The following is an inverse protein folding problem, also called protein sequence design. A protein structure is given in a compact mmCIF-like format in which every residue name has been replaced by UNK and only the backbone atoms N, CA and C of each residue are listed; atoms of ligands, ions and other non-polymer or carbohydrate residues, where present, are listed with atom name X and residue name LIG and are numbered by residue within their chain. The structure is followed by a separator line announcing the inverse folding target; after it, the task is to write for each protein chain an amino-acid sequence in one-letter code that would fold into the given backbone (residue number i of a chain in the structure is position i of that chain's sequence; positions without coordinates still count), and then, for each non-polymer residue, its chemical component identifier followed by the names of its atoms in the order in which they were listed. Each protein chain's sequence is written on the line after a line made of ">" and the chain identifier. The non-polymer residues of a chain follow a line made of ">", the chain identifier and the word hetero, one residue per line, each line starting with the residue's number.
data_IF_983087580329
#
_entry.id   IF_983087580329
#
_cell.length_a   1.000
_cell.length_b   1.000
_cell.length_c   1.000
_cell.angle_alpha   90.00
_cell.angle_beta   90.00
_cell.angle_gamma   90.00
#
_symmetry.space_group_name_H-M   'P 1'
#
loop_
_entity.id
_entity.type
_entity.pdbx_description
1 polymer ?
#
# COMPACT_ATOMS: atom_id res chain seq x y z
N UNK A 1 -20.34 17.47 18.40
CA UNK A 1 -19.79 18.22 17.94
C UNK A 1 -18.56 18.27 17.40
N UNK A 2 -18.59 18.18 16.00
CA UNK A 2 -17.59 17.53 15.23
C UNK A 2 -16.59 19.20 15.31
N UNK A 3 -15.33 19.25 15.80
CA UNK A 3 -14.47 20.37 15.59
C UNK A 3 -14.24 20.38 13.82
N UNK A 4 -14.43 21.67 13.93
CA UNK A 4 -14.19 22.17 12.03
C UNK A 4 -12.61 22.35 12.37
N UNK A 5 -11.93 21.22 11.99
CA UNK A 5 -10.39 21.41 11.63
C UNK A 5 -10.66 22.00 10.07
N UNK A 6 -9.70 23.58 10.19
CA UNK A 6 -9.05 24.10 8.77
C UNK A 6 -8.76 23.54 7.76
N UNK A 7 -8.33 22.63 8.54
CA UNK A 7 -6.86 21.24 7.61
C UNK A 7 -8.31 19.86 6.85
N UNK A 8 -9.47 19.78 6.92
CA UNK A 8 -10.07 18.78 6.61
C UNK A 8 -10.47 19.32 5.46
N UNK A 9 -10.69 20.63 4.70
CA UNK A 9 -11.31 21.09 3.18
C UNK A 9 -10.48 20.53 1.99
N UNK A 10 -9.51 20.19 2.27
CA UNK A 10 -8.01 19.22 1.60
C UNK A 10 -8.60 17.42 1.39
N UNK A 11 -8.84 17.35 2.43
CA UNK A 11 -8.57 16.32 3.05
C UNK A 11 -9.06 14.92 1.89
N UNK A 12 -10.11 14.94 1.39
CA UNK A 12 -10.18 13.91 0.80
C UNK A 12 -9.60 14.17 -0.79
N UNK A 13 -8.74 14.81 -0.86
CA UNK A 13 -7.96 15.61 -1.90
C UNK A 13 -6.56 14.23 -1.36
N UNK A 14 -6.18 14.58 -0.68
CA UNK A 14 -5.07 14.28 0.44
C UNK A 14 -5.37 12.38 -0.19
N UNK A 15 -6.30 12.09 0.77
CA UNK A 15 -6.96 10.84 0.51
C UNK A 15 -6.81 10.25 -0.45
N UNK A 16 -7.09 10.54 -1.47
CA UNK A 16 -7.04 10.49 -3.17
C UNK A 16 -5.50 9.94 -3.32
N UNK A 17 -5.29 10.97 -3.11
CA UNK A 17 -3.53 11.20 -3.17
C UNK A 17 -2.75 10.32 -2.59
N UNK A 18 -2.84 9.92 -1.23
CA UNK A 18 -2.50 8.70 -0.84
C UNK A 18 -2.48 7.12 -0.85
N UNK A 19 -4.16 7.24 -1.28
CA UNK A 19 -4.65 6.09 -1.91
C UNK A 19 -4.33 5.85 -3.27
N UNK A 20 -3.56 6.65 -4.12
CA UNK A 20 -3.08 6.39 -5.31
C UNK A 20 -2.04 5.56 -5.42
N UNK A 21 -1.67 4.74 -6.63
CA UNK A 21 -0.65 3.84 -6.86
C UNK A 21 0.54 4.47 -7.93
N UNK A 22 0.58 5.89 -7.91
CA UNK A 22 1.61 6.63 -8.50
C UNK A 22 1.96 7.70 -7.09
N UNK A 23 1.95 7.19 -6.18
CA UNK A 23 1.98 8.22 -4.69
C UNK A 23 3.57 7.81 -4.64
N UNK A 24 4.28 9.01 -4.18
CA UNK A 24 5.56 8.36 -3.79
C UNK A 24 5.69 8.18 -2.14
N UNK A 25 6.65 7.20 -2.16
CA UNK A 25 6.62 6.57 -0.46
C UNK A 25 6.94 7.93 0.21
N UNK A 26 7.89 8.89 0.30
CA UNK A 26 8.05 10.49 0.61
C UNK A 26 6.66 10.62 0.41
N UNK A 27 5.89 11.45 0.08
CA UNK A 27 4.41 11.50 -0.26
C UNK A 27 3.26 11.55 0.00
N UNK A 28 3.66 9.90 0.55
CA UNK A 28 2.45 9.17 1.22
C UNK A 28 2.80 9.27 2.87
N UNK A 29 4.33 9.46 3.07
CA UNK A 29 4.74 9.74 4.43
C UNK A 29 3.69 10.62 4.83
N UNK A 30 4.68 11.95 4.11
CA UNK A 30 3.70 13.53 4.48
C UNK A 30 2.29 13.30 4.89
N UNK A 31 1.80 12.95 3.69
CA UNK A 31 0.10 13.16 4.05
C UNK A 31 -0.58 11.89 5.14
N UNK A 32 0.33 11.31 5.46
CA UNK A 32 -0.13 10.47 6.63
C UNK A 32 -0.06 11.54 8.09
N UNK A 33 1.19 11.73 7.81
CA UNK A 33 1.52 12.99 8.84
C UNK A 33 0.23 13.94 9.55
N UNK A 34 -0.37 14.16 8.17
CA UNK A 34 -0.97 15.30 8.16
C UNK A 34 -2.64 15.06 8.61
N UNK A 35 -2.52 13.49 8.27
CA UNK A 35 -4.01 13.34 8.19
C UNK A 35 -4.00 12.49 10.06
N UNK A 36 -3.16 12.11 10.83
CA UNK A 36 -2.95 11.99 12.06
C UNK A 36 -2.87 12.59 12.79
N UNK A 37 -2.79 13.98 12.17
CA UNK A 37 -2.84 15.18 13.16
C UNK A 37 -4.53 15.77 13.27
N UNK A 38 -5.46 15.02 12.74
CA UNK A 38 -6.75 15.13 12.97
C UNK A 38 -7.67 14.10 13.01
N UNK A 39 -8.43 13.54 14.09
CA UNK A 39 -8.97 12.39 14.35
C UNK A 39 -9.93 12.05 13.55
N UNK A 40 -10.70 13.05 12.91
CA UNK A 40 -11.53 12.91 12.00
C UNK A 40 -11.24 12.64 10.37
N UNK A 41 -10.29 12.39 9.91
CA UNK A 41 -9.08 12.75 9.25
C UNK A 41 -8.76 11.72 9.05
N UNK A 42 -8.37 10.71 9.85
CA UNK A 42 -7.84 9.39 10.24
C UNK A 42 -8.84 8.29 10.14
N UNK A 43 -10.32 8.85 10.67
CA UNK A 43 -11.55 7.89 10.72
C UNK A 43 -12.18 7.99 9.38
N UNK A 44 -11.74 8.73 8.72
CA UNK A 44 -12.06 8.98 6.96
C UNK A 44 -11.46 7.96 6.30
N UNK A 45 -9.97 7.99 6.97
CA UNK A 45 -8.89 6.98 5.33
C UNK A 45 -8.88 5.97 6.20
N UNK A 46 -9.21 5.37 7.41
CA UNK A 46 -9.63 4.01 7.69
C UNK A 46 -10.69 3.67 7.04
N UNK A 47 -11.95 4.31 7.01
CA UNK A 47 -12.97 4.01 6.42
C UNK A 47 -12.90 3.51 5.09
N UNK A 48 -11.96 4.72 3.82
CA UNK A 48 -11.45 4.78 2.68
C UNK A 48 -10.45 3.14 2.62
N UNK A 49 -9.65 2.71 3.10
CA UNK A 49 -8.94 1.75 3.49
C UNK A 49 -10.02 0.40 3.38
N UNK A 50 -11.00 0.16 4.91
CA UNK A 50 -11.79 -0.54 4.30
C UNK A 50 -12.83 -1.09 3.29
N UNK A 51 -13.16 -0.20 2.56
CA UNK A 51 -14.28 -0.26 1.47
C UNK A 51 -13.07 -0.70 0.16
N UNK A 52 -11.62 0.03 0.31
CA UNK A 52 -11.06 -0.65 -1.21
C UNK A 52 -10.59 -1.76 -0.51
N UNK A 53 -10.41 -2.53 0.30
CA UNK A 53 -10.00 -4.04 0.71
C UNK A 53 -11.17 -4.54 0.39
N UNK A 54 -12.63 -4.84 0.76
CA UNK A 54 -13.93 -4.96 0.58
C UNK A 54 -14.02 -5.21 -1.13
N UNK A 55 -13.35 -4.10 -1.89
CA UNK A 55 -13.29 -4.07 -3.08
C UNK A 55 -12.75 -4.92 -4.17
N UNK A 56 -11.07 -4.87 -3.43
CA UNK A 56 -10.13 -5.91 -3.65
C UNK A 56 -10.35 -7.13 -3.46
N UNK A 57 -10.93 -7.73 -1.93
CA UNK A 57 -11.25 -9.09 -2.04
C UNK A 57 -12.14 -9.48 -3.27
N UNK A 58 -13.61 -8.31 -3.62
CA UNK A 58 -14.47 -9.01 -4.42
C UNK A 58 -13.70 -8.89 -6.01
N UNK A 59 -12.67 -8.07 -6.04
CA UNK A 59 -12.86 -7.85 -7.44
C UNK A 59 -11.21 -8.40 -8.52
N UNK A 60 -10.42 -8.47 -6.95
CA UNK A 60 -9.21 -9.06 -6.57
C UNK A 60 -8.64 -10.75 -7.03
N UNK A 61 -9.60 -11.47 -6.89
CA UNK A 61 -10.14 -13.02 -7.57
C UNK A 61 -9.87 -12.92 -8.46
N UNK A 62 -9.50 -12.46 -9.58
CA UNK A 62 -8.64 -12.68 -10.30
C UNK A 62 -7.65 -13.86 -10.67
N UNK A 63 -8.13 -15.14 -10.11
CA UNK A 63 -6.92 -16.18 -10.13
C UNK A 63 -5.42 -15.93 -11.04
N UNK A 64 -4.50 -15.34 -10.92
CA UNK A 64 -3.04 -15.10 -11.29
C UNK A 64 -2.96 -16.44 -12.06
N UNK A 65 -2.92 -16.89 -13.29
CA UNK A 65 -2.52 -18.32 -13.96
C UNK A 65 -1.21 -18.79 -13.59
N UNK A 66 -1.91 -20.03 -12.74
CA UNK A 66 -0.94 -20.74 -11.84
C UNK A 66 0.51 -21.14 -12.08
N UNK A 67 0.78 -21.17 -13.94
CA UNK A 67 2.10 -21.14 -14.35
C UNK A 67 2.88 -20.09 -13.93
N UNK A 68 2.37 -18.80 -13.88
CA UNK A 68 2.95 -17.32 -12.93
C UNK A 68 3.52 -17.72 -11.63
N UNK A 69 2.32 -18.12 -10.76
CA UNK A 69 2.89 -18.44 -9.52
C UNK A 69 3.78 -19.51 -9.45
N UNK A 70 3.45 -20.05 -9.85
CA UNK A 70 4.55 -21.65 -9.90
C UNK A 70 6.01 -21.26 -9.99
N UNK A 71 5.93 -20.01 -11.31
CA UNK A 71 7.42 -19.85 -11.68
C UNK A 71 8.15 -18.83 -11.23
N UNK A 72 7.11 -18.26 -10.02
CA UNK A 72 8.05 -17.10 -9.31
C UNK A 72 8.25 -18.14 -8.09
N UNK A 73 7.79 -18.93 -7.51
CA UNK A 73 8.32 -19.65 -6.07
C UNK A 73 9.16 -20.34 -6.59
N UNK A 74 9.17 -21.26 -7.60
CA UNK A 74 10.37 -21.87 -8.32
C UNK A 74 11.87 -20.84 -8.66
N UNK A 75 11.69 -19.34 -8.80
CA UNK A 75 12.69 -18.62 -8.63
C UNK A 75 13.06 -18.27 -7.64
N UNK A 76 12.20 -18.06 -6.71
CA UNK A 76 12.84 -17.34 -5.12
C UNK A 76 13.05 -18.61 -4.24
N UNK A 77 12.97 -19.59 -4.42
CA UNK A 77 13.52 -20.96 -3.81
C UNK A 77 14.53 -21.41 -4.34
N UNK A 78 15.11 -21.23 -5.69
CA UNK A 78 16.14 -21.70 -5.90
C UNK A 78 17.33 -21.40 -5.11
N UNK A 79 18.49 -22.55 -4.61
CA UNK A 79 19.18 -22.40 -4.06
C UNK A 79 20.95 -22.47 -5.15
N UNK A 80 21.43 -20.80 -4.92
CA UNK A 80 22.65 -21.52 -6.12
C UNK A 80 23.86 -22.04 -5.21
N UNK A 81 24.77 -22.26 -5.75
CA UNK A 81 26.27 -23.06 -5.01
C UNK A 81 27.25 -22.23 -6.00
N UNK A 82 27.34 -21.09 -5.08
CA UNK A 82 28.62 -20.41 -5.41
C UNK A 82 30.43 -21.06 -5.29
N UNK A 83 31.21 -21.94 -6.03
CA UNK A 83 32.59 -22.46 -5.49
C UNK A 83 33.45 -21.24 -5.45
N UNK A 84 34.19 -20.74 -4.56
CA UNK A 84 35.31 -20.18 -4.06
C UNK A 84 35.92 -20.91 -4.29
N UNK A 85 37.06 -20.69 -5.30
CA UNK A 85 38.44 -21.00 -5.00
C UNK A 85 39.18 -20.19 -4.32
N UNK A 86 39.76 -20.33 -3.51
CA UNK A 86 41.29 -19.75 -2.90
C UNK A 86 42.33 -20.20 -3.73
N UNK A 87 42.94 -19.26 -4.22
CA UNK A 87 43.96 -19.34 -5.09
C UNK A 87 45.22 -19.29 -4.04
N UNK A 88 46.11 -20.20 -3.89
CA UNK A 88 47.00 -20.20 -2.91
C UNK A 88 48.40 -19.99 -3.26
#
# INVERSE_FOLDING_TARGET
>A
MGTDCNKCADAHRMLCELLDSGTTPQRAAEIREAIAACPECFSRYENELAARTIVQDCCGSAHAPDRLRDSIIASITTVSVSEVRYRG
#
